data_IF_276495953590
#
_entry.id   IF_276495953590
#
_cell.length_a   1.000
_cell.length_b   1.000
_cell.length_c   1.000
_cell.angle_alpha   90.00
_cell.angle_beta   90.00
_cell.angle_gamma   90.00
#
_symmetry.space_group_name_H-M   'P 1'
#
loop_
_entity.id
_entity.type
_entity.pdbx_description
1 polymer ?
#
# COMPACT_ATOMS: atom_id res chain seq x y z
N UNK A 1 64.81 -8.94 -4.15
CA UNK A 1 63.59 -9.64 -3.40
C UNK A 1 62.66 -8.35 -3.23
N UNK A 2 62.22 -7.86 -3.91
CA UNK A 2 61.08 -8.03 -4.77
C UNK A 2 60.14 -9.34 -3.93
N UNK A 3 59.31 -8.45 -3.53
CA UNK A 3 57.59 -8.64 -2.83
C UNK A 3 56.77 -7.88 -1.66
N UNK A 4 57.56 -6.73 -1.58
CA UNK A 4 56.11 -5.60 -0.96
C UNK A 4 55.41 -4.90 -1.68
N UNK A 5 54.50 -5.40 -2.64
CA UNK A 5 53.95 -4.25 -3.55
C UNK A 5 52.22 -5.25 -3.60
N UNK A 6 52.50 -6.70 -2.71
CA UNK A 6 50.82 -7.22 -2.86
C UNK A 6 50.12 -7.25 -1.72
N UNK A 7 49.40 -5.85 -1.15
CA UNK A 7 48.92 -5.50 -0.44
C UNK A 7 47.70 -3.87 -0.41
N UNK A 8 47.89 -3.74 -1.81
CA UNK A 8 46.76 -2.83 -1.77
C UNK A 8 46.45 -2.90 -3.35
N UNK A 9 45.85 -4.30 -3.14
CA UNK A 9 44.98 -4.67 -4.52
C UNK A 9 43.97 -5.39 -4.63
N UNK A 10 43.21 -4.65 -3.19
CA UNK A 10 41.64 -5.39 -3.29
C UNK A 10 41.27 -4.22 -2.27
N UNK A 11 39.73 -4.19 -2.60
CA UNK A 11 38.53 -3.26 -2.28
C UNK A 11 38.46 -1.38 -2.39
N UNK A 12 38.43 -1.65 -3.71
CA UNK A 12 37.52 -0.44 -4.34
C UNK A 12 36.74 -1.18 -5.46
N UNK A 13 35.80 -1.93 -4.95
CA UNK A 13 34.68 -1.91 -5.96
C UNK A 13 33.07 -1.28 -4.66
N UNK A 14 33.32 0.26 -4.84
CA UNK A 14 32.08 0.77 -4.17
C UNK A 14 31.18 0.75 -5.43
N UNK A 15 30.15 0.02 -5.40
CA UNK A 15 28.95 -0.14 -6.42
C UNK A 15 28.34 1.35 -6.81
N UNK A 16 28.85 1.61 -8.38
CA UNK A 16 27.82 2.81 -8.24
C UNK A 16 26.12 2.25 -8.79
N UNK A 17 25.51 2.43 -7.75
CA UNK A 17 23.79 2.12 -7.74
C UNK A 17 23.30 3.37 -8.97
N UNK A 18 22.98 2.36 -10.18
CA UNK A 18 22.76 2.61 -11.23
C UNK A 18 21.18 3.02 -11.34
N UNK A 19 20.52 4.13 -10.58
CA UNK A 19 19.15 4.01 -10.59
C UNK A 19 18.30 3.81 -12.36
N UNK A 20 18.52 2.56 -12.60
CA UNK A 20 17.78 2.65 -13.73
C UNK A 20 16.19 3.15 -13.43
N UNK A 21 15.92 4.21 -13.88
CA UNK A 21 14.16 4.67 -14.01
C UNK A 21 13.58 3.78 -15.08
N UNK A 22 13.16 2.81 -15.03
CA UNK A 22 12.67 1.96 -16.09
C UNK A 22 10.94 2.50 -16.30
N UNK A 23 10.79 3.78 -17.15
CA UNK A 23 9.73 4.12 -17.49
C UNK A 23 9.48 2.58 -18.50
N UNK A 24 8.25 2.13 -17.85
CA UNK A 24 7.78 0.60 -18.10
C UNK A 24 6.24 1.37 -19.24
N UNK A 25 6.27 1.07 -20.37
CA UNK A 25 5.30 1.21 -21.67
C UNK A 25 3.69 1.39 -21.40
N UNK A 26 3.21 1.79 -21.78
CA UNK A 26 1.58 1.93 -21.89
C UNK A 26 0.67 0.38 -22.12
N UNK A 27 -0.08 0.39 -21.10
CA UNK A 27 -0.89 -0.98 -20.99
C UNK A 27 -2.00 -0.27 -20.30
N UNK A 28 -3.19 0.43 -20.97
CA UNK A 28 -3.81 0.49 -20.43
C UNK A 28 -4.02 1.17 -19.15
N UNK A 29 -4.24 2.62 -18.92
CA UNK A 29 -4.49 3.35 -18.00
C UNK A 29 -5.84 3.32 -17.40
N UNK A 30 -6.03 2.21 -16.72
CA UNK A 30 -7.36 2.39 -15.66
C UNK A 30 -7.26 3.96 -14.79
N UNK A 31 -7.58 5.11 -15.26
CA UNK A 31 -7.66 6.39 -14.25
C UNK A 31 -6.71 6.27 -13.27
N UNK A 32 -5.09 6.33 -13.39
CA UNK A 32 -4.67 6.11 -12.20
C UNK A 32 -4.77 7.34 -11.28
N UNK A 33 -4.51 7.45 -10.20
CA UNK A 33 -4.90 9.13 -9.73
C UNK A 33 -3.07 9.69 -9.75
N UNK A 34 -3.11 10.83 -9.77
CA UNK A 34 -2.06 11.40 -9.79
C UNK A 34 -1.71 12.49 -8.43
N UNK A 35 -0.69 12.63 -8.08
CA UNK A 35 -0.38 13.62 -7.08
C UNK A 35 -0.50 12.84 -5.76
N UNK A 36 -0.96 13.85 -4.63
CA UNK A 36 -1.65 13.27 -2.97
C UNK A 36 -2.45 12.39 -3.49
N UNK A 37 -3.21 11.94 -4.05
CA UNK A 37 -4.56 10.86 -4.46
C UNK A 37 -3.36 9.33 -4.60
N UNK A 38 -2.37 9.89 -5.38
CA UNK A 38 -1.26 9.00 -6.13
C UNK A 38 -1.24 7.76 -5.05
N UNK A 39 -0.70 8.38 -3.50
CA UNK A 39 -0.11 8.21 -2.34
C UNK A 39 -0.73 7.54 -1.50
N UNK A 40 -2.31 7.81 -1.41
CA UNK A 40 -3.10 7.42 -1.00
C UNK A 40 -3.79 6.02 -1.45
N UNK A 41 -3.87 6.31 -2.52
CA UNK A 41 -3.86 4.74 -3.79
C UNK A 41 -2.79 3.79 -3.39
N UNK A 42 -1.42 3.77 -3.22
CA UNK A 42 -0.76 3.42 -3.16
C UNK A 42 -0.69 2.72 -1.61
N UNK A 43 -0.94 3.61 -0.85
CA UNK A 43 -1.00 3.31 0.62
C UNK A 43 -2.29 1.99 0.96
N UNK A 44 -3.22 2.60 0.57
CA UNK A 44 -4.45 1.47 0.19
C UNK A 44 -4.40 0.14 -0.32
N UNK A 45 -3.58 0.17 -1.31
CA UNK A 45 -3.18 -1.26 -2.45
C UNK A 45 -2.43 -1.80 -1.56
N UNK A 46 -1.53 -1.16 -0.63
CA UNK A 46 -0.53 -2.07 0.36
C UNK A 46 -1.32 -2.68 1.52
N UNK A 47 -2.20 -1.65 2.38
CA UNK A 47 -2.85 -2.36 2.99
C UNK A 47 -3.98 -3.48 2.89
N UNK A 48 -4.30 -3.32 1.57
CA UNK A 48 -5.03 -4.19 1.18
C UNK A 48 -4.60 -5.77 0.57
N UNK A 49 -3.02 -5.26 -0.16
CA UNK A 49 -2.32 -6.70 -0.38
C UNK A 49 -1.59 -6.85 0.88
N UNK A 50 -1.90 -6.97 1.92
CA UNK A 50 -0.86 -6.81 3.39
C UNK A 50 0.62 -6.94 3.09
N UNK A 51 1.01 -5.81 1.82
CA UNK A 51 2.42 -5.66 1.42
C UNK A 51 3.06 -5.08 2.87
N UNK A 52 1.88 -4.65 3.80
CA UNK A 52 2.50 -3.94 4.87
C UNK A 52 2.49 -4.48 6.18
N UNK A 53 3.07 -4.48 7.54
CA UNK A 53 2.88 -4.98 8.22
C UNK A 53 1.73 -3.94 9.78
N UNK A 54 0.90 -4.60 9.29
CA UNK A 54 -0.11 -3.72 10.75
C UNK A 54 0.18 -3.96 11.79
N UNK A 55 0.50 -3.96 13.09
CA UNK A 55 0.36 -3.66 14.54
C UNK A 55 -0.85 -3.34 14.70
N UNK A 56 -1.23 -3.48 16.20
CA UNK A 56 -2.57 -3.33 16.53
C UNK A 56 -2.36 -1.48 17.06
N UNK A 57 -3.39 -0.84 17.04
CA UNK A 57 -3.33 0.45 17.41
C UNK A 57 -4.52 0.66 18.54
N UNK A 58 -3.88 1.60 19.32
CA UNK A 58 -4.28 1.76 21.29
C UNK A 58 -5.32 2.91 20.66
N UNK A 59 -5.16 3.52 19.60
CA UNK A 59 -6.26 4.74 19.51
C UNK A 59 -7.20 4.86 18.63
N UNK A 60 -7.80 3.74 18.24
CA UNK A 60 -8.87 3.48 17.25
C UNK A 60 -10.21 3.43 17.71
N UNK A 61 -11.39 3.63 17.44
CA UNK A 61 -12.11 3.26 17.42
C UNK A 61 -12.84 2.32 16.85
N UNK A 62 -12.36 1.02 17.18
CA UNK A 62 -13.02 -0.46 17.25
C UNK A 62 -14.14 -0.71 16.19
N UNK A 63 -15.02 -0.21 16.72
CA UNK A 63 -16.20 -0.43 16.15
C UNK A 63 -16.58 0.47 15.32
N UNK A 64 -16.67 1.44 15.19
CA UNK A 64 -16.64 2.11 13.79
C UNK A 64 -15.65 1.87 12.52
N UNK A 65 -14.60 1.05 13.21
CA UNK A 65 -13.67 0.76 12.13
C UNK A 65 -14.03 -0.40 11.31
N UNK A 66 -14.82 -1.37 12.35
CA UNK A 66 -15.00 -2.85 12.41
C UNK A 66 -16.08 -2.36 11.11
N UNK A 67 -17.34 -1.86 11.58
CA UNK A 67 -18.38 -1.61 10.58
C UNK A 67 -17.98 -0.64 9.03
N UNK A 68 -17.05 0.19 9.00
CA UNK A 68 -16.65 0.47 8.03
C UNK A 68 -15.55 -0.89 7.03
N UNK A 69 -15.23 -1.59 7.47
CA UNK A 69 -14.13 -2.95 7.28
C UNK A 69 -15.17 -3.81 6.39
N UNK A 70 -16.29 -3.47 7.39
CA UNK A 70 -17.49 -5.18 6.95
C UNK A 70 -18.47 -4.60 5.37
N UNK A 71 -18.57 -2.94 5.48
CA UNK A 71 -19.22 -2.52 4.42
C UNK A 71 -18.11 -2.82 3.32
N UNK A 72 -16.70 -2.35 3.37
CA UNK A 72 -16.06 -2.40 2.21
C UNK A 72 -15.67 -4.10 1.83
N UNK A 73 -15.87 -4.95 2.66
CA UNK A 73 -15.78 -6.03 2.41
C UNK A 73 -17.05 -6.84 1.66
N UNK A 74 -18.51 -6.69 2.24
CA UNK A 74 -19.57 -6.84 1.57
C UNK A 74 -19.43 -5.68 -0.19
N UNK A 75 -18.68 -4.84 -0.22
CA UNK A 75 -18.61 -3.81 -1.88
C UNK A 75 -17.72 -4.50 -2.57
N UNK A 76 -16.98 -5.37 -2.34
CA UNK A 76 -16.10 -5.98 -3.13
C UNK A 76 -16.53 -7.36 -3.63
N UNK A 77 -15.89 -7.26 -5.20
CA UNK A 77 -16.37 -8.53 -6.27
C UNK A 77 -16.15 -9.87 -5.53
N UNK A 78 -17.00 -10.84 -5.66
CA UNK A 78 -17.00 -12.21 -5.74
C UNK A 78 -15.36 -12.80 -5.30
N UNK A 79 -14.81 -12.87 -5.95
CA UNK A 79 -13.26 -12.94 -6.67
C UNK A 79 -12.68 -12.60 -5.24
N UNK A 80 -12.71 -11.18 -5.30
CA UNK A 80 -11.52 -10.38 -3.75
C UNK A 80 -12.11 -10.64 -2.25
N UNK A 81 -13.53 -10.82 -2.51
CA UNK A 81 -13.88 -11.43 -1.09
C UNK A 81 -13.50 -12.56 -0.44
N UNK A 82 -13.18 -13.63 -1.66
CA UNK A 82 -12.69 -14.56 -1.02
C UNK A 82 -10.86 -15.04 -1.00
N UNK A 83 -10.19 -13.82 -1.44
CA UNK A 83 -8.88 -13.71 -1.31
C UNK A 83 -8.78 -12.82 -0.41
N UNK A 84 -9.41 -11.86 0.24
CA UNK A 84 -8.73 -11.11 1.40
C UNK A 84 -10.19 -10.95 2.58
N UNK A 85 -9.91 -10.52 3.65
CA UNK A 85 -10.48 -10.87 4.73
C UNK A 85 -10.58 -9.63 5.52
N UNK A 86 -11.02 -8.22 4.83
CA UNK A 86 -11.27 -6.93 5.62
C UNK A 86 -11.36 -6.52 7.21
N UNK A 87 -12.48 -7.14 7.56
CA UNK A 87 -12.74 -7.25 9.01
C UNK A 87 -11.68 -7.34 9.70
N UNK A 88 -10.87 -8.47 9.12
CA UNK A 88 -9.58 -8.95 10.36
C UNK A 88 -8.71 -7.55 10.27
N UNK A 89 -8.49 -6.63 10.06
CA UNK A 89 -7.71 -5.53 9.93
C UNK A 89 -8.20 -4.68 11.01
N UNK A 90 -9.34 -4.59 11.54
CA UNK A 90 -10.07 -3.92 12.74
C UNK A 90 -8.90 -4.04 13.56
N UNK A 91 -8.87 -3.13 14.42
CA UNK A 91 -8.39 -2.03 15.50
C UNK A 91 -6.26 -2.12 14.63
N UNK A 92 -6.56 -2.55 13.67
CA UNK A 92 -5.04 -2.50 13.29
C UNK A 92 -4.43 -1.13 12.31
N UNK A 93 -5.46 -0.83 11.69
CA UNK A 93 -5.36 0.65 10.69
C UNK A 93 -5.50 1.46 11.81
N UNK A 94 -4.42 2.82 11.66
CA UNK A 94 -4.98 4.31 11.43
C UNK A 94 -5.82 4.50 10.55
N UNK A 95 -6.29 5.72 10.83
CA UNK A 95 -7.77 6.40 10.49
C UNK A 95 -6.88 7.02 9.27
N UNK A 96 -5.61 7.24 8.57
CA UNK A 96 -5.14 7.43 7.63
C UNK A 96 -5.46 6.05 6.46
N UNK A 97 -4.75 5.09 6.69
CA UNK A 97 -4.88 3.59 6.27
C UNK A 97 -6.22 3.25 6.11
N UNK A 98 -6.87 4.14 6.72
CA UNK A 98 -8.72 2.89 6.58
C UNK A 98 -9.20 3.75 5.67
N UNK A 99 -9.07 5.14 5.47
CA UNK A 99 -9.35 6.21 4.72
C UNK A 99 -8.61 5.77 2.98
N UNK A 100 -7.32 5.44 3.27
CA UNK A 100 -6.76 5.11 2.04
C UNK A 100 -7.03 3.40 1.64
N UNK A 101 -7.58 2.85 2.17
CA UNK A 101 -7.95 1.40 1.87
C UNK A 101 -9.39 1.85 0.95
N UNK A 102 -10.14 2.55 1.82
CA UNK A 102 -11.29 3.25 1.30
C UNK A 102 -11.45 3.61 -0.09
N UNK A 103 -10.81 4.72 -0.15
CA UNK A 103 -10.36 5.25 -1.34
C UNK A 103 -9.70 4.37 -2.69
N UNK A 104 -8.42 3.11 -2.16
CA UNK A 104 -8.18 1.82 -3.10
C UNK A 104 -9.31 1.29 -3.61
N UNK A 105 -10.27 1.11 -2.43
CA UNK A 105 -11.53 0.10 -2.80
C UNK A 105 -12.44 0.60 -4.15
N UNK A 106 -12.76 1.82 -4.09
CA UNK A 106 -13.84 2.51 -4.52
C UNK A 106 -12.77 3.49 -5.74
N UNK A 107 -11.64 2.93 -6.00
CA UNK A 107 -11.09 3.42 -7.25
C UNK A 107 -10.87 2.34 -8.01
N UNK A 108 -10.45 1.46 -7.48
CA UNK A 108 -10.23 0.20 -8.42
C UNK A 108 -11.52 -1.11 -8.41
N UNK A 109 -12.50 -0.74 -7.45
CA UNK A 109 -13.92 -1.62 -7.76
C UNK A 109 -14.60 -0.53 -8.47
N UNK A 110 -14.67 0.65 -8.75
CA UNK A 110 -15.62 1.28 -9.03
C UNK A 110 -16.60 1.24 -7.87
N UNK A 111 -16.90 1.02 -6.40
CA UNK A 111 -18.10 1.23 -5.86
C UNK A 111 -18.02 2.74 -5.36
N UNK A 112 -19.25 2.78 -4.95
CA UNK A 112 -19.59 3.88 -4.27
C UNK A 112 -19.72 3.93 -2.87
N UNK A 113 -19.00 4.65 -1.91
CA UNK A 113 -19.16 4.43 -0.52
C UNK A 113 -19.47 5.89 -0.36
N UNK A 114 -20.63 5.63 0.99
CA UNK A 114 -20.88 6.73 1.17
C UNK A 114 -19.86 7.91 1.67
N UNK A 115 -20.14 9.16 1.41
CA UNK A 115 -18.98 9.76 2.15
C UNK A 115 -19.63 10.28 3.08
N UNK A 116 -18.19 10.17 4.48
CA UNK A 116 -18.25 10.30 5.62
C UNK A 116 -18.68 12.11 5.40
N UNK A 117 -19.68 12.44 5.87
CA UNK A 117 -20.01 14.18 6.24
C UNK A 117 -18.59 14.12 7.55
N UNK A 118 -18.02 15.32 6.62
CA UNK A 118 -16.92 16.34 7.99
C UNK A 118 -18.11 17.10 8.82
N UNK A 119 -18.20 17.00 10.05
CA UNK A 119 -18.80 17.36 10.73
C UNK A 119 -17.75 18.52 11.00
#
# INVERSE_FOLDING_TARGET
>A
MKNLLKFLMMNLILISSSFASGGIGGGGIANIPQGQDREKYHLGKAVYNQDLSLEKQTNVNLVEQEERLEYLQGSLPNTEKRRVNLPDFAGKLTEEQLQALEYFVQVRFNVKLPEKKKE
#
